data_IF_958353354450
#
_entry.id   IF_958353354450
#
_cell.length_a   1.000
_cell.length_b   1.000
_cell.length_c   1.000
_cell.angle_alpha   90.00
_cell.angle_beta   90.00
_cell.angle_gamma   90.00
#
_symmetry.space_group_name_H-M   'P 1'
#
loop_
_entity.id
_entity.type
_entity.pdbx_description
1 polymer ?
#
# COMPACT_ATOMS: atom_id res chain seq x y z
N UNK A 1 -14.02 -4.20 -0.54
CA UNK A 1 -13.22 -3.92 0.39
C UNK A 1 -12.09 -3.38 -0.36
N UNK A 2 -11.47 -4.28 -1.05
CA UNK A 2 -10.27 -4.08 -2.07
C UNK A 2 -10.32 -2.67 -2.73
N UNK A 3 -11.46 -2.05 -3.02
CA UNK A 3 -11.73 -0.63 -3.77
C UNK A 3 -11.70 0.37 -2.97
N UNK A 4 -12.02 0.21 -1.30
CA UNK A 4 -11.97 1.17 -0.24
C UNK A 4 -10.78 1.03 -0.20
N UNK A 5 -9.76 0.05 0.11
CA UNK A 5 -8.21 -0.04 0.26
C UNK A 5 -7.43 0.86 -0.64
N UNK A 6 -7.66 0.92 -2.21
CA UNK A 6 -7.32 1.49 -3.16
C UNK A 6 -7.67 3.09 -3.20
N UNK A 7 -9.12 3.41 -2.16
CA UNK A 7 -9.36 4.50 -2.60
C UNK A 7 -8.75 5.25 -1.38
N UNK A 8 -8.41 4.69 -0.41
CA UNK A 8 -7.91 5.27 1.09
C UNK A 8 -5.99 5.67 0.43
N UNK A 9 -5.31 4.44 0.39
CA UNK A 9 -4.06 4.63 -0.66
C UNK A 9 -3.68 6.05 -1.52
N UNK A 10 -4.90 5.67 -2.28
CA UNK A 10 -5.22 6.94 -3.34
C UNK A 10 -5.74 8.16 -3.16
N UNK A 11 -6.21 8.06 -2.06
CA UNK A 11 -7.11 9.70 -2.05
C UNK A 11 -6.11 10.57 -1.90
N UNK A 12 -4.97 10.84 -1.22
CA UNK A 12 -3.83 11.59 -0.68
C UNK A 12 -3.20 11.71 -2.43
N UNK A 13 -2.91 10.94 -3.11
CA UNK A 13 -2.22 11.05 -4.37
C UNK A 13 -3.35 11.17 -5.74
N UNK A 14 -4.49 11.34 -5.24
CA UNK A 14 -5.48 11.08 -6.52
C UNK A 14 -5.69 9.57 -7.54
N UNK A 15 -5.09 8.60 -6.94
CA UNK A 15 -5.11 7.28 -7.52
C UNK A 15 -6.08 7.04 -7.84
N UNK A 16 -6.34 6.12 -9.29
CA UNK A 16 -7.63 5.74 -9.41
C UNK A 16 -7.51 4.55 -9.36
N UNK A 17 -8.40 3.76 -7.85
CA UNK A 17 -8.89 2.80 -7.49
C UNK A 17 -9.50 1.87 -8.28
N UNK A 18 -9.64 1.70 -9.29
CA UNK A 18 -10.44 0.82 -10.46
C UNK A 18 -9.39 0.48 -10.84
N UNK A 19 -8.04 1.06 -11.07
CA UNK A 19 -6.81 0.42 -11.55
C UNK A 19 -6.78 -0.91 -11.42
N UNK A 20 -5.97 -1.51 -12.29
CA UNK A 20 -5.61 -3.00 -11.84
C UNK A 20 -4.21 -2.75 -11.03
N UNK A 21 -4.02 -4.19 -10.18
CA UNK A 21 -3.02 -3.80 -8.90
C UNK A 21 -1.53 -3.74 -9.26
N UNK A 22 -1.32 -4.19 -10.47
CA UNK A 22 0.27 -3.96 -10.89
C UNK A 22 0.38 -2.52 -11.53
N UNK A 23 -0.68 -1.16 -12.20
CA UNK A 23 -0.92 -0.35 -11.94
C UNK A 23 -0.73 0.87 -11.22
N UNK A 24 -1.65 0.28 -10.30
CA UNK A 24 -2.07 0.83 -9.14
C UNK A 24 -0.76 1.12 -8.21
N UNK A 25 0.48 -0.34 -7.85
CA UNK A 25 1.52 0.04 -7.75
C UNK A 25 2.30 0.46 -8.29
N UNK A 26 2.21 0.10 -9.39
CA UNK A 26 3.80 1.26 -10.60
C UNK A 26 3.37 3.05 -10.00
N UNK A 27 1.96 3.50 -10.31
CA UNK A 27 1.61 4.82 -9.99
C UNK A 27 1.96 5.57 -8.85
N UNK A 28 1.83 4.54 -7.62
CA UNK A 28 2.23 4.89 -6.19
C UNK A 28 3.28 5.07 -6.26
N UNK A 29 4.20 3.75 -7.03
CA UNK A 29 6.05 4.25 -6.61
C UNK A 29 6.15 5.36 -7.24
N UNK A 30 5.52 5.70 -8.62
CA UNK A 30 5.81 7.58 -9.52
C UNK A 30 5.66 8.03 -8.77
N UNK A 31 4.37 8.43 -7.63
CA UNK A 31 5.01 9.58 -6.10
C UNK A 31 5.65 8.88 -5.07
N UNK A 32 5.83 7.97 -4.72
CA UNK A 32 7.19 7.55 -3.67
C UNK A 32 7.50 6.13 -3.86
N UNK A 33 8.51 6.73 -4.38
CA UNK A 33 9.80 5.61 -4.93
C UNK A 33 10.26 4.57 -3.68
N UNK A 34 10.53 5.46 -2.93
CA UNK A 34 10.71 4.77 -1.29
C UNK A 34 10.07 3.10 -1.28
N UNK A 35 8.64 3.54 -1.53
CA UNK A 35 7.89 2.37 -1.35
C UNK A 35 8.52 0.75 -1.83
N UNK A 36 7.91 0.13 -1.31
CA UNK A 36 8.45 -1.69 -1.52
C UNK A 36 7.42 -1.73 -2.21
N UNK A 37 8.03 -1.83 -3.53
CA UNK A 37 6.64 -2.33 -4.85
C UNK A 37 6.36 -3.73 -4.15
N UNK A 38 7.18 -4.97 -3.94
CA UNK A 38 7.38 -6.25 -3.82
C UNK A 38 6.28 -6.50 -2.65
N UNK A 39 6.35 -5.90 -1.26
CA UNK A 39 6.01 -5.74 -0.01
C UNK A 39 3.88 -5.17 -0.88
N UNK A 40 3.98 -4.49 -1.54
CA UNK A 40 3.08 -3.87 -1.54
C UNK A 40 1.95 -5.22 -2.36
N UNK A 41 2.47 -5.38 -3.56
CA UNK A 41 2.02 -6.38 -4.65
C UNK A 41 1.92 -7.75 -4.03
N UNK A 42 2.34 -8.42 -3.02
CA UNK A 42 1.84 -9.41 -2.18
C UNK A 42 0.47 -9.22 -0.96
N UNK A 43 0.89 -7.49 -1.04
CA UNK A 43 -0.40 -7.36 0.24
C UNK A 43 -1.67 -7.18 -0.76
N UNK A 44 -2.02 -6.84 -1.59
CA UNK A 44 -3.16 -6.29 -2.78
C UNK A 44 -3.27 -7.95 -3.08
N UNK A 45 -2.81 -8.62 -3.47
CA UNK A 45 -2.75 -10.32 -4.06
C UNK A 45 -3.15 -10.90 -2.98
N UNK A 46 -2.78 -10.91 -1.28
CA UNK A 46 -3.81 -11.33 -0.35
C UNK A 46 -4.68 -11.00 -0.03
N UNK A 47 -5.04 -9.68 -0.45
CA UNK A 47 -6.13 -8.77 -0.24
C UNK A 47 -7.22 -9.68 -1.23
N UNK A 48 -6.71 -9.93 -2.60
CA UNK A 48 -7.91 -10.12 -4.00
C UNK A 48 -8.40 -11.70 -3.62
N UNK A 49 -6.94 -12.53 -2.91
CA UNK A 49 -7.42 -14.07 -2.77
C UNK A 49 -8.16 -14.74 -1.87
N UNK A 50 -7.90 -13.59 -0.38
CA UNK A 50 -8.71 -13.97 0.70
C UNK A 50 -9.88 -13.21 0.68
N UNK A 51 -11.06 -13.63 0.48
CA UNK A 51 -12.13 -12.84 1.30
C UNK A 51 -12.29 -12.24 2.95
N UNK A 52 -10.69 -11.19 2.74
CA UNK A 52 -10.81 -10.85 4.15
C UNK A 52 -11.75 -9.81 4.84
N UNK A 53 -12.36 -9.86 6.32
CA UNK A 53 -13.07 -9.52 6.32
C UNK A 53 -12.32 -8.17 7.20
N UNK A 54 -13.54 -7.28 6.94
CA UNK A 54 -13.41 -5.57 7.23
C UNK A 54 -12.47 -5.54 8.78
N UNK A 55 -11.94 -6.09 9.52
CA UNK A 55 -10.55 -5.78 10.54
C UNK A 55 -9.29 -6.26 9.91
N UNK A 56 -9.41 -7.44 9.28
CA UNK A 56 -8.15 -7.81 8.38
C UNK A 56 -7.71 -6.55 7.73
N UNK A 57 -8.51 -6.46 7.18
CA UNK A 57 -8.08 -5.13 5.61
C UNK A 57 -7.89 -3.96 6.81
N UNK A 58 -8.64 -3.89 7.54
CA UNK A 58 -8.16 -2.08 8.29
C UNK A 58 -6.12 -2.74 9.04
N UNK A 59 -6.56 -3.72 9.65
CA UNK A 59 -5.18 -4.14 10.40
C UNK A 59 -3.97 -3.62 9.29
N UNK A 60 -4.09 -4.79 7.68
CA UNK A 60 -3.29 -4.27 6.86
C UNK A 60 -3.22 -3.17 6.52
N UNK A 61 -4.14 -2.25 6.59
CA UNK A 61 -3.94 -0.72 5.85
C UNK A 61 -3.16 0.25 6.98
N UNK A 62 -3.45 -0.55 7.83
CA UNK A 62 -2.61 0.51 9.52
C UNK A 62 -0.84 -0.13 9.46
N UNK A 63 -0.75 -1.46 8.86
CA UNK A 63 0.66 -1.72 8.40
C UNK A 63 1.37 -0.99 7.30
N UNK A 64 0.79 -0.84 6.27
CA UNK A 64 1.10 0.28 4.90
C UNK A 64 1.42 1.40 5.21
N UNK A 65 0.02 1.96 6.50
CA UNK A 65 0.32 3.45 6.78
C UNK A 65 1.54 3.73 7.49
N UNK A 66 1.73 2.42 8.94
CA UNK A 66 2.75 2.72 9.80
C UNK A 66 4.34 2.22 8.58
N UNK A 67 3.92 1.32 7.76
CA UNK A 67 5.14 1.17 6.93
C UNK A 67 5.83 2.74 5.94
N UNK A 68 4.40 3.29 5.50
CA UNK A 68 4.43 4.69 5.46
C UNK A 68 4.63 6.03 6.20
N UNK A 69 4.62 5.74 7.36
CA UNK A 69 5.30 6.75 8.66
C UNK A 69 6.14 6.92 8.82
N UNK A 70 6.93 5.43 8.75
CA UNK A 70 8.54 4.75 9.35
C UNK A 70 9.46 5.39 8.39
N UNK A 71 9.42 5.74 7.21
CA UNK A 71 10.10 5.59 6.62
C UNK A 71 10.78 7.25 6.37
N UNK A 72 10.71 7.70 7.94
CA UNK A 72 11.69 8.73 8.41
C UNK A 72 12.98 8.60 9.22
N UNK A 73 12.60 7.30 9.06
CA UNK A 73 13.71 6.37 10.28
C UNK A 73 15.08 5.31 9.73
N UNK A 74 14.92 5.23 8.54
CA UNK A 74 16.12 4.76 8.33
C UNK A 74 17.47 5.50 7.56
N UNK A 75 17.70 6.62 7.83
CA UNK A 75 18.94 6.86 8.09
C UNK A 75 19.73 7.07 9.23
N UNK A 76 19.74 5.92 9.62
CA UNK A 76 20.91 5.29 11.27
C UNK A 76 21.71 3.92 10.76
N UNK A 77 22.34 3.94 10.52
CA UNK A 77 23.81 2.85 11.25
C UNK A 77 24.63 2.53 9.85
N UNK A 78 25.59 3.28 9.70
CA UNK A 78 26.86 2.39 9.60
C UNK A 78 27.84 2.07 8.22
N UNK A 79 28.66 2.91 7.76
CA UNK A 79 30.04 2.01 8.02
C UNK A 79 31.34 3.33 7.83
#
# INVERSE_FOLDING_TARGET
>A
YHTQLKRGLGERYRLNPTLPDDEYVDRLLGYRPDLDETRLRQLLTRLRQQKLSEPDLVATANEVADLLATTRHQDQGGN
#
